data_IF_666040909196
#
_entry.id   IF_666040909196
#
_cell.length_a   1.000
_cell.length_b   1.000
_cell.length_c   1.000
_cell.angle_alpha   90.00
_cell.angle_beta   90.00
_cell.angle_gamma   90.00
#
_symmetry.space_group_name_H-M   'P 1'
#
loop_
_entity.id
_entity.type
_entity.pdbx_description
1 polymer ?
#
# COMPACT_ATOMS: atom_id res chain seq x y z
N UNK A 1 20.31 -33.91 9.82
CA UNK A 1 19.09 -32.92 10.57
C UNK A 1 18.13 -33.07 9.81
N UNK A 2 17.29 -33.14 10.02
CA UNK A 2 16.10 -32.79 9.03
C UNK A 2 15.80 -30.93 9.16
N UNK A 3 15.79 -30.58 8.06
CA UNK A 3 15.50 -28.89 7.68
C UNK A 3 14.04 -28.49 7.36
N UNK A 4 12.78 -28.10 7.81
CA UNK A 4 11.95 -28.11 7.73
C UNK A 4 12.02 -26.51 6.71
N UNK A 5 11.15 -26.30 5.79
CA UNK A 5 10.73 -25.26 4.75
C UNK A 5 9.36 -25.28 5.09
N UNK A 6 8.55 -23.43 4.78
CA UNK A 6 7.58 -23.44 4.49
C UNK A 6 6.77 -23.96 3.62
N UNK A 7 5.64 -24.09 3.34
CA UNK A 7 4.93 -24.67 2.33
C UNK A 7 4.26 -23.68 1.85
N UNK A 8 4.65 -22.74 0.70
CA UNK A 8 3.90 -21.72 -0.55
C UNK A 8 2.25 -22.24 -0.21
N UNK A 9 1.84 -20.53 0.01
CA UNK A 9 0.39 -20.44 0.15
C UNK A 9 -0.33 -20.63 -1.37
N UNK A 10 0.65 -20.44 -2.63
CA UNK A 10 -0.11 -21.20 -3.63
C UNK A 10 0.41 -22.70 -3.85
N UNK A 11 0.66 -23.65 -3.20
CA UNK A 11 0.77 -25.10 -3.05
C UNK A 11 -0.65 -25.50 -2.08
N UNK A 12 -1.44 -24.75 -1.81
CA UNK A 12 -1.84 -24.89 -0.66
C UNK A 12 -3.45 -24.43 -0.92
N UNK A 13 -4.65 -25.54 -1.22
CA UNK A 13 -5.83 -25.30 -1.25
C UNK A 13 -6.55 -25.30 -0.26
N UNK A 14 -7.75 -24.44 0.30
CA UNK A 14 -8.60 -24.59 1.20
C UNK A 14 -9.67 -24.76 0.75
N UNK A 15 -9.74 -26.01 1.01
CA UNK A 15 -11.54 -26.86 0.68
C UNK A 15 -12.56 -26.47 1.84
N UNK A 16 -12.40 -26.65 3.09
CA UNK A 16 -13.22 -26.37 4.20
C UNK A 16 -13.71 -25.01 4.30
N UNK A 17 -14.92 -25.04 5.09
CA UNK A 17 -15.79 -23.85 4.58
C UNK A 17 -15.30 -22.48 5.86
N UNK A 18 -15.20 -23.09 6.25
CA UNK A 18 -14.86 -21.80 7.31
C UNK A 18 -13.78 -20.92 7.04
N UNK A 19 -12.83 -21.42 6.23
CA UNK A 19 -11.60 -20.56 5.66
C UNK A 19 -11.91 -20.02 4.31
N UNK A 20 -12.89 -20.85 3.61
CA UNK A 20 -13.18 -20.46 2.42
C UNK A 20 -13.94 -19.37 2.37
N UNK A 21 -15.09 -19.04 3.41
CA UNK A 21 -16.07 -17.93 3.98
C UNK A 21 -15.04 -16.70 3.75
N UNK A 22 -13.92 -16.77 4.62
CA UNK A 22 -13.16 -15.74 5.04
C UNK A 22 -12.44 -15.11 3.72
N UNK A 23 -12.04 -16.49 2.53
CA UNK A 23 -11.62 -15.85 1.65
C UNK A 23 -12.32 -15.25 0.54
N UNK A 24 -13.09 -15.53 0.77
CA UNK A 24 -14.31 -15.24 -0.42
C UNK A 24 -14.93 -13.31 0.12
N UNK A 25 -14.82 -13.60 1.13
CA UNK A 25 -15.23 -12.17 2.12
C UNK A 25 -14.33 -11.08 2.08
N UNK A 26 -12.84 -11.28 2.04
CA UNK A 26 -11.44 -10.59 1.70
C UNK A 26 -12.08 -10.11 0.25
N UNK A 27 -11.86 -11.25 -0.91
CA UNK A 27 -11.80 -10.82 -1.94
C UNK A 27 -13.16 -9.74 -2.72
N UNK A 28 -14.53 -10.49 -1.96
CA UNK A 28 -15.38 -9.58 -2.32
C UNK A 28 -15.81 -8.41 -1.78
N UNK A 29 -15.15 -8.56 -0.50
CA UNK A 29 -15.88 -7.02 0.26
C UNK A 29 -14.56 -6.46 0.85
N UNK A 30 -13.74 -6.97 1.54
CA UNK A 30 -12.80 -6.08 2.22
C UNK A 30 -11.45 -5.20 1.19
N UNK A 31 -11.35 -6.02 0.32
CA UNK A 31 -10.19 -5.66 -0.98
C UNK A 31 -10.40 -4.30 -1.06
N UNK A 32 -12.24 -4.36 -2.02
CA UNK A 32 -13.11 -3.35 -2.84
C UNK A 32 -12.99 -2.07 -1.88
N UNK A 33 -13.24 -2.19 -0.30
CA UNK A 33 -14.11 -1.78 0.58
C UNK A 33 -12.42 -0.74 0.87
N UNK A 34 -10.93 -1.47 1.11
CA UNK A 34 -10.05 -1.17 1.75
C UNK A 34 -9.93 0.27 0.05
N UNK A 35 -9.82 -0.33 -0.83
CA UNK A 35 -9.53 0.58 -2.01
C UNK A 35 -10.47 1.93 -2.24
N UNK A 36 -11.85 1.85 -2.14
CA UNK A 36 -12.19 2.95 -1.78
C UNK A 36 -12.26 3.93 -0.74
N UNK A 37 -11.60 2.93 0.48
CA UNK A 37 -10.87 4.25 1.21
C UNK A 37 -9.76 4.90 1.09
N UNK A 38 -8.94 4.29 0.43
CA UNK A 38 -7.30 4.92 -0.02
C UNK A 38 -7.92 6.00 -1.04
N UNK A 39 -9.05 5.43 -2.02
CA UNK A 39 -9.28 6.87 -2.79
C UNK A 39 -10.02 8.14 -2.05
N UNK A 40 -10.77 7.48 -1.06
CA UNK A 40 -11.93 8.33 -0.34
C UNK A 40 -10.95 9.47 0.45
N UNK A 41 -9.89 9.32 1.26
CA UNK A 41 -9.06 9.99 1.87
C UNK A 41 -7.78 10.23 1.12
N UNK A 42 -8.04 10.07 -0.06
CA UNK A 42 -6.81 11.18 -1.28
C UNK A 42 -5.59 10.33 -1.26
N UNK A 43 -5.17 8.98 -0.67
CA UNK A 43 -4.00 7.90 -0.44
C UNK A 43 -3.57 8.18 -1.80
N UNK A 44 -4.53 7.24 -2.99
CA UNK A 44 -4.32 7.11 -4.62
C UNK A 44 -3.56 8.43 -4.85
N UNK A 45 -4.36 9.72 -4.72
CA UNK A 45 -3.97 10.78 -5.09
C UNK A 45 -2.03 11.20 -5.04
N UNK A 46 -2.14 11.00 -3.60
CA UNK A 46 -1.09 11.55 -3.24
C UNK A 46 0.71 10.69 -4.22
N UNK A 47 -0.34 9.32 -4.52
CA UNK A 47 0.96 8.74 -5.84
C UNK A 47 1.69 10.10 -6.97
N UNK A 48 0.40 10.50 -7.07
CA UNK A 48 0.50 11.26 -8.00
C UNK A 48 1.77 12.71 -8.40
N UNK A 49 2.15 12.81 -7.21
CA UNK A 49 2.90 13.96 -6.28
C UNK A 49 2.24 15.23 -6.62
N UNK A 50 1.26 15.85 -6.62
CA UNK A 50 0.52 16.89 -7.42
C UNK A 50 1.56 18.26 -7.01
N UNK A 51 1.73 18.91 -8.15
CA UNK A 51 2.72 20.40 -7.44
C UNK A 51 1.83 21.73 -7.62
N UNK A 52 1.18 22.10 -6.96
CA UNK A 52 2.04 22.37 -5.58
C UNK A 52 1.18 21.39 -5.06
N UNK A 53 1.62 20.48 -3.76
CA UNK A 53 0.94 19.51 -2.86
C UNK A 53 -0.42 20.31 -2.56
N UNK A 54 -1.47 19.53 -2.13
CA UNK A 54 -2.82 20.18 -1.89
C UNK A 54 -2.22 19.87 0.27
N UNK A 55 -3.09 21.32 0.86
CA UNK A 55 -3.35 20.70 1.98
C UNK A 55 -3.44 19.42 2.80
N UNK A 56 -2.71 19.21 4.40
CA UNK A 56 -3.27 18.13 4.56
C UNK A 56 -4.61 17.94 4.52
N UNK A 57 -5.15 16.28 4.45
CA UNK A 57 -6.04 16.15 4.76
C UNK A 57 -6.50 15.87 6.29
N UNK A 58 -5.61 15.60 6.96
CA UNK A 58 -5.74 15.37 8.37
C UNK A 58 -4.95 16.28 9.13
N UNK A 59 -5.48 17.08 10.31
CA UNK A 59 -4.37 18.13 11.08
C UNK A 59 -3.30 17.47 11.38
N UNK A 60 -2.28 18.07 12.06
CA UNK A 60 -1.05 17.62 12.34
C UNK A 60 -1.55 17.31 14.21
N UNK A 61 -0.77 16.32 14.71
CA UNK A 61 -1.00 15.77 15.83
C UNK A 61 -0.60 17.09 17.10
N UNK A 62 -0.87 17.58 17.86
CA UNK A 62 -0.19 18.57 19.13
C UNK A 62 1.33 18.56 19.05
N UNK A 63 2.07 17.27 18.42
CA UNK A 63 3.47 17.33 18.36
C UNK A 63 4.44 17.59 17.41
N UNK A 64 3.06 17.92 16.29
CA UNK A 64 3.33 18.35 14.55
C UNK A 64 3.29 17.41 14.53
N UNK A 65 2.98 15.99 14.22
CA UNK A 65 3.32 14.40 13.68
C UNK A 65 2.10 15.06 12.52
N UNK A 66 2.50 14.30 11.95
CA UNK A 66 1.14 14.03 10.71
C UNK A 66 1.44 12.05 10.40
N UNK A 67 0.60 11.93 10.35
CA UNK A 67 0.44 10.20 9.61
C UNK A 67 0.52 10.12 8.09
N UNK A 68 0.23 11.38 7.30
CA UNK A 68 0.51 11.06 6.26
C UNK A 68 1.98 11.16 5.62
N UNK A 69 2.73 10.96 6.64
CA UNK A 69 4.09 10.79 5.80
C UNK A 69 4.51 8.96 5.78
N UNK A 70 3.19 8.09 6.76
CA UNK A 70 3.32 6.85 5.95
C UNK A 70 2.56 6.08 5.00
N UNK A 71 1.52 6.89 4.71
CA UNK A 71 0.33 6.44 3.60
C UNK A 71 0.82 5.60 2.32
N UNK A 72 2.33 5.78 2.11
CA UNK A 72 2.81 4.56 0.95
C UNK A 72 2.19 3.36 1.71
N UNK A 73 2.89 2.80 2.74
CA UNK A 73 2.78 1.97 3.32
C UNK A 73 1.13 0.96 3.61
N UNK A 74 -0.23 2.41 3.88
CA UNK A 74 -1.51 1.64 3.48
C UNK A 74 -1.43 1.05 1.73
N UNK A 75 -1.02 1.91 0.90
CA UNK A 75 -1.45 1.36 -0.66
C UNK A 75 -0.39 0.04 -0.65
N UNK A 76 1.20 -0.05 -0.03
CA UNK A 76 1.80 -1.34 -0.22
C UNK A 76 0.65 -2.39 0.48
N UNK A 77 0.38 -2.13 1.59
CA UNK A 77 -0.15 -3.61 2.34
C UNK A 77 -1.34 -3.94 1.46
N UNK A 78 -2.36 -3.08 1.07
CA UNK A 78 -3.26 -3.10 0.00
C UNK A 78 -2.77 -3.99 -1.28
N UNK A 79 -1.77 -3.31 -1.91
CA UNK A 79 -1.19 -4.62 -2.82
C UNK A 79 -1.27 -6.19 -2.45
N UNK A 80 -0.32 -6.01 -1.75
CA UNK A 80 0.01 -7.44 -1.22
C UNK A 80 -0.75 -7.90 -0.57
N UNK A 81 -2.23 -7.37 -0.22
CA UNK A 81 -3.07 -8.43 0.64
C UNK A 81 -4.35 -8.56 -0.53
N UNK A 82 -4.05 -7.69 -1.50
CA UNK A 82 -4.73 -7.99 -3.24
C UNK A 82 -4.49 -9.25 -4.00
N UNK A 83 -3.00 -9.27 -4.09
CA UNK A 83 -2.46 -9.98 -4.75
C UNK A 83 -2.38 -11.57 -3.98
N UNK A 84 -2.46 -11.18 -2.76
CA UNK A 84 -2.43 -12.88 -2.05
C UNK A 84 -3.82 -13.07 -2.80
N UNK A 85 -5.25 -12.81 -2.32
CA UNK A 85 -6.63 -13.03 -2.59
C UNK A 85 -6.66 -12.95 -4.02
N UNK A 86 -5.74 -12.60 -4.77
CA UNK A 86 -6.01 -12.95 -6.24
C UNK A 86 -5.40 -14.67 -6.48
N UNK A 87 -4.51 -15.08 -5.98
CA UNK A 87 -4.06 -16.51 -5.68
C UNK A 87 -5.13 -17.14 -5.40
N UNK A 88 -6.07 -17.30 -4.55
CA UNK A 88 -7.33 -18.14 -4.90
C UNK A 88 -8.51 -17.51 -5.36
N UNK A 89 -8.60 -16.43 -6.38
CA UNK A 89 -9.65 -16.25 -7.65
C UNK A 89 -9.38 -15.24 -8.07
N UNK A 90 -8.87 -14.78 -9.18
CA UNK A 90 -8.75 -14.09 -10.18
C UNK A 90 -9.81 -13.43 -9.98
N UNK A 91 -9.47 -11.75 -10.21
CA UNK A 91 -10.44 -10.84 -10.31
C UNK A 91 -9.67 -9.64 -11.51
N UNK A 92 -10.56 -9.57 -12.75
CA UNK A 92 -9.92 -8.20 -13.57
C UNK A 92 -10.21 -6.83 -12.68
N UNK A 93 -11.15 -6.72 -12.52
CA UNK A 93 -11.04 -4.95 -11.59
C UNK A 93 -10.21 -4.53 -10.59
N UNK A 94 -9.66 -6.10 -9.61
CA UNK A 94 -8.53 -5.70 -8.47
C UNK A 94 -7.37 -5.71 -9.50
N UNK A 95 -7.19 -6.61 -10.00
CA UNK A 95 -5.55 -6.47 -11.15
C UNK A 95 -5.51 -5.66 -11.82
N UNK A 96 -6.45 -4.62 -12.39
CA UNK A 96 -6.72 -3.16 -13.16
C UNK A 96 -5.99 -2.36 -11.99
N UNK A 97 -6.35 -2.50 -10.89
CA UNK A 97 -6.12 -1.24 -9.91
C UNK A 97 -5.13 -1.32 -9.31
N UNK A 98 -4.24 -2.88 -8.78
CA UNK A 98 -2.87 -3.11 -8.98
C UNK A 98 -1.97 -2.42 -9.63
N UNK A 99 -2.56 -2.67 -10.83
CA UNK A 99 -1.74 -2.03 -12.15
C UNK A 99 -1.69 -0.28 -12.36
N UNK A 100 -2.59 -0.02 -12.19
CA UNK A 100 -3.15 1.63 -12.07
C UNK A 100 -1.85 2.17 -11.02
N UNK A 101 -1.81 1.17 -9.33
CA UNK A 101 -0.82 2.11 -8.63
C UNK A 101 0.75 1.85 -8.82
N UNK A 102 0.64 0.72 -9.45
CA UNK A 102 1.84 0.46 -9.80
C UNK A 102 2.46 1.23 -10.49
N UNK A 103 1.85 1.84 -12.02
CA UNK A 103 2.44 2.95 -12.31
C UNK A 103 2.53 4.16 -11.80
N UNK A 104 1.39 4.20 -11.27
CA UNK A 104 1.43 5.43 -10.44
C UNK A 104 3.28 5.80 -9.38
N UNK A 105 3.15 4.39 -8.60
CA UNK A 105 4.57 4.62 -7.96
C UNK A 105 6.02 4.62 -9.11
N UNK A 106 5.70 3.70 -10.03
CA UNK A 106 7.04 3.67 -11.12
C UNK A 106 7.25 5.24 -11.58
N UNK A 107 6.12 6.05 -11.83
CA UNK A 107 6.18 7.56 -12.14
C UNK A 107 6.65 8.31 -11.35
N UNK A 108 6.59 8.02 -9.60
CA UNK A 108 7.48 8.66 -8.39
C UNK A 108 8.25 8.22 -8.31
N UNK A 109 8.78 7.20 -8.73
CA UNK A 109 10.06 6.76 -8.21
C UNK A 109 11.36 7.38 -8.49
N UNK A 110 12.30 8.06 -8.05
CA UNK A 110 13.56 8.68 -8.48
C UNK A 110 14.60 7.62 -8.76
N UNK A 111 15.71 7.99 -9.97
CA UNK A 111 16.52 7.24 -10.35
C UNK A 111 17.34 6.25 -9.88
N UNK A 112 17.69 6.77 -8.29
CA UNK A 112 18.32 6.56 -7.40
C UNK A 112 17.81 5.45 -6.55
N UNK A 113 16.68 5.03 -7.10
CA UNK A 113 15.60 4.55 -6.22
C UNK A 113 15.05 4.66 -5.39
N UNK A 114 14.69 5.87 -4.91
CA UNK A 114 13.82 6.82 -3.55
C UNK A 114 13.04 6.73 -3.88
N UNK A 115 12.06 5.94 -2.70
CA UNK A 115 10.11 6.35 -3.49
C UNK A 115 10.09 6.19 -1.68
N UNK A 116 8.91 7.46 -2.00
CA UNK A 116 8.44 7.87 -0.50
C UNK A 116 8.08 8.94 -1.44
N UNK A 117 6.80 8.99 -1.05
CA UNK A 117 5.56 10.38 -1.99
C UNK A 117 5.01 11.30 -1.00
N UNK A 118 5.72 11.49 0.30
CA UNK A 118 5.72 12.37 1.15
C UNK A 118 7.02 13.31 0.71
N UNK A 119 7.85 12.68 1.18
CA UNK A 119 9.34 13.70 1.21
C UNK A 119 9.34 14.43 -0.86
N UNK A 120 8.98 13.00 -1.74
CA UNK A 120 9.41 13.47 -2.82
C UNK A 120 8.08 15.12 -3.02
N UNK A 121 6.81 14.65 -2.92
CA UNK A 121 6.25 15.68 -3.12
C UNK A 121 6.12 17.21 -2.17
N UNK A 122 6.84 17.21 -0.97
CA UNK A 122 6.39 17.92 0.01
C UNK A 122 7.89 18.96 0.81
N UNK A 123 8.99 17.90 0.97
CA UNK A 123 9.98 18.09 1.60
C UNK A 123 11.00 17.11 0.75
N UNK A 124 11.23 17.88 -0.55
CA UNK A 124 12.09 16.70 -1.03
C UNK A 124 13.55 17.08 -0.58
N UNK A 125 13.91 18.05 0.02
CA UNK A 125 15.75 18.07 0.39
C UNK A 125 15.66 17.55 1.88
N UNK A 126 14.81 17.22 2.94
CA UNK A 126 14.66 16.76 4.22
C UNK A 126 15.26 14.75 3.93
N UNK A 127 14.96 14.17 2.83
CA UNK A 127 15.16 12.59 2.73
C UNK A 127 16.71 12.39 3.36
N UNK A 128 15.91 11.44 4.88
CA UNK A 128 16.91 10.60 5.73
C UNK A 128 17.07 11.73 6.98
N UNK A 129 16.20 13.02 7.11
CA UNK A 129 16.45 13.85 8.31
C UNK A 129 16.12 12.74 9.63
N UNK A 130 15.14 12.33 9.07
CA UNK A 130 14.18 11.76 10.50
C UNK A 130 13.98 10.26 9.92
N UNK A 131 14.82 9.52 10.24
CA UNK A 131 14.44 7.88 10.37
C UNK A 131 13.85 7.10 11.91
N UNK A 132 13.47 8.10 12.58
CA UNK A 132 12.75 7.76 13.58
C UNK A 132 11.37 7.76 13.71
N UNK A 133 11.10 8.68 13.13
CA UNK A 133 9.35 8.88 13.28
C UNK A 133 9.50 9.23 11.68
N UNK A 134 9.33 9.18 10.87
CA UNK A 134 9.11 9.74 9.48
C UNK A 134 8.93 8.61 8.23
N UNK A 135 9.21 7.55 8.62
CA UNK A 135 9.19 5.76 8.34
C UNK A 135 9.34 6.16 6.65
N UNK A 136 10.79 6.78 6.45
CA UNK A 136 11.19 6.57 5.06
C UNK A 136 11.59 5.03 5.12
N UNK A 137 12.34 4.31 6.13
CA UNK A 137 12.65 3.03 5.51
C UNK A 137 11.61 2.04 5.86
N UNK A 138 10.18 2.32 6.63
CA UNK A 138 9.28 1.50 6.77
C UNK A 138 8.12 1.58 5.19
N UNK A 139 8.39 2.28 4.60
CA UNK A 139 7.37 2.55 3.36
C UNK A 139 8.03 1.83 2.15
N UNK A 140 9.77 2.48 2.86
CA UNK A 140 10.63 1.79 1.53
C UNK A 140 10.14 0.08 0.76
#
# INVERSE_FOLDING_TARGET
MSQYHPLRFVDVRLEGEFWKERLDTVLASTIPSQHKKLAEYGLLDSLKLPNPPPPLRFPRHANGFTVQVFWDSDIGKWIEAASYALSHRRDADIETKIEAIVDDFEKAQLPDGYLNCWYLGREPEKRWSNLRDNHELYNA
#
